data_IF_495972360506
#
_entry.id   IF_495972360506
#
_cell.length_a   1.000
_cell.length_b   1.000
_cell.length_c   1.000
_cell.angle_alpha   90.00
_cell.angle_beta   90.00
_cell.angle_gamma   90.00
#
_symmetry.space_group_name_H-M   'P 1'
#
loop_
_entity.id
_entity.type
_entity.pdbx_description
1 polymer ?
#
# COMPACT_ATOMS: atom_id res chain seq x y z
N UNK A 1 8.78 6.30 7.01
CA UNK A 1 9.92 5.95 5.79
C UNK A 1 10.32 5.11 5.54
N UNK A 2 10.22 5.13 4.25
CA UNK A 2 11.00 4.05 3.48
C UNK A 2 12.61 4.00 3.51
N UNK A 3 13.26 2.62 3.59
CA UNK A 3 14.46 1.95 3.13
C UNK A 3 15.13 1.58 2.30
N UNK A 4 15.10 2.62 1.58
CA UNK A 4 16.11 1.98 -0.02
C UNK A 4 17.21 1.37 0.05
N UNK A 5 17.08 -0.14 -0.79
CA UNK A 5 18.23 -0.89 -0.69
C UNK A 5 17.92 -1.75 -2.05
N UNK A 6 19.21 -1.75 -2.53
CA UNK A 6 19.06 -2.71 -3.98
C UNK A 6 18.06 -4.22 -3.70
N UNK A 7 18.32 -4.66 -2.29
CA UNK A 7 17.98 -6.15 -2.15
C UNK A 7 16.13 -6.24 -2.08
N UNK A 8 15.69 -5.09 -2.33
CA UNK A 8 14.00 -4.34 -2.24
C UNK A 8 14.18 -4.40 -0.95
N UNK A 9 14.99 -3.36 -0.06
CA UNK A 9 14.27 -2.62 0.71
C UNK A 9 13.30 -2.05 0.87
N UNK A 10 12.37 -2.48 2.25
CA UNK A 10 11.02 -1.48 2.19
C UNK A 10 10.46 -0.22 2.20
N UNK A 11 9.21 -0.29 1.60
CA UNK A 11 8.84 0.95 1.14
C UNK A 11 8.33 1.34 2.28
N UNK A 12 7.94 2.71 2.42
CA UNK A 12 7.02 3.26 3.74
C UNK A 12 6.15 2.51 4.21
N UNK A 13 4.98 2.27 2.98
CA UNK A 13 3.66 1.72 3.65
C UNK A 13 4.05 -0.06 4.32
N UNK A 14 5.79 -0.79 4.07
CA UNK A 14 5.92 -1.80 4.86
C UNK A 14 6.40 -2.08 6.13
N UNK A 15 7.04 -0.81 5.97
CA UNK A 15 7.40 0.32 7.48
C UNK A 15 6.74 0.32 8.17
N UNK A 16 5.23 0.89 8.18
CA UNK A 16 4.28 1.36 8.64
C UNK A 16 3.29 -0.42 9.14
N UNK A 17 3.16 -1.07 8.12
CA UNK A 17 2.70 -2.76 8.52
C UNK A 17 3.67 -3.05 9.80
N UNK A 18 4.70 -3.14 9.46
CA UNK A 18 5.50 -3.65 10.78
C UNK A 18 5.64 -2.75 11.83
N UNK A 19 5.51 -1.57 11.74
CA UNK A 19 5.32 -0.73 12.98
C UNK A 19 4.30 -0.97 13.70
N UNK A 20 3.06 -1.19 13.29
CA UNK A 20 1.27 -1.50 13.64
C UNK A 20 0.84 -1.97 14.43
N UNK A 21 1.80 -3.67 13.39
CA UNK A 21 2.18 -5.15 14.22
C UNK A 21 2.46 -4.90 15.11
N UNK A 22 4.06 -3.97 15.83
CA UNK A 22 4.67 -3.84 16.83
C UNK A 22 3.73 -3.32 17.78
N UNK A 23 3.03 -2.40 17.45
CA UNK A 23 2.16 -1.66 18.49
C UNK A 23 0.68 -2.45 18.58
N UNK A 24 0.74 -3.86 18.07
CA UNK A 24 -0.84 -4.38 18.08
C UNK A 24 -1.76 -3.64 17.67
N UNK A 25 -1.65 -3.39 16.76
CA UNK A 25 -2.37 -2.81 15.47
C UNK A 25 -2.93 -3.42 14.26
N UNK A 26 -3.64 -4.46 14.29
CA UNK A 26 -3.98 -5.19 13.47
C UNK A 26 -4.78 -4.93 12.28
N UNK A 27 -5.63 -4.22 12.16
CA UNK A 27 -7.05 -3.92 11.20
C UNK A 27 -6.35 -1.79 10.67
N UNK A 28 -5.80 -2.17 9.40
CA UNK A 28 -5.46 -0.85 9.04
C UNK A 28 -6.71 -0.66 8.14
N UNK A 29 -7.09 0.28 8.24
CA UNK A 29 -8.80 0.82 7.64
C UNK A 29 -8.18 1.80 6.17
N UNK A 30 -6.87 2.84 6.11
CA UNK A 30 -6.54 3.30 4.94
C UNK A 30 -5.47 3.69 5.36
N UNK A 31 -4.43 3.66 3.93
CA UNK A 31 -2.90 4.17 3.42
C UNK A 31 -3.26 5.18 2.98
N UNK A 32 -1.97 6.13 3.14
CA UNK A 32 -1.20 6.93 2.27
C UNK A 32 0.38 7.40 2.16
N UNK A 33 0.92 7.08 0.94
CA UNK A 33 2.61 7.65 1.38
C UNK A 33 2.65 9.08 0.50
N UNK A 34 3.44 9.44 1.07
CA UNK A 34 3.67 11.40 0.49
C UNK A 34 5.31 11.31 0.24
N UNK A 35 5.78 11.65 -0.67
CA UNK A 35 6.98 12.17 -1.21
C UNK A 35 7.79 13.56 -0.23
N UNK A 36 8.70 13.20 0.72
CA UNK A 36 9.06 14.44 1.40
C UNK A 36 9.48 15.66 1.11
N UNK A 37 9.56 15.73 -0.48
CA UNK A 37 10.24 16.53 -1.27
C UNK A 37 9.42 17.89 -1.45
N UNK A 38 8.17 17.48 -2.21
CA UNK A 38 7.08 18.22 -2.41
C UNK A 38 5.67 18.21 -1.73
N UNK A 39 5.71 16.83 -0.83
CA UNK A 39 4.54 16.43 -0.19
C UNK A 39 3.52 15.82 -1.44
N UNK A 40 3.52 15.22 -1.91
CA UNK A 40 3.13 14.93 -3.19
C UNK A 40 2.65 13.18 -2.51
N UNK A 41 1.52 12.98 -3.14
CA UNK A 41 0.92 11.41 -2.47
C UNK A 41 1.42 10.62 -3.75
N UNK A 42 1.90 10.14 -3.25
CA UNK A 42 2.36 9.10 -4.29
C UNK A 42 1.63 7.85 -3.68
N UNK A 43 1.29 7.16 -5.79
CA UNK A 43 -0.12 5.67 -5.02
C UNK A 43 0.96 4.32 -4.90
N UNK A 44 0.75 3.46 -4.39
CA UNK A 44 1.88 2.29 -3.71
C UNK A 44 2.17 1.85 -5.16
N UNK A 45 3.60 1.10 -4.72
CA UNK A 45 4.00 0.71 -5.58
C UNK A 45 3.43 -1.26 -6.01
N UNK A 46 3.97 -1.52 -7.07
CA UNK A 46 3.03 -2.72 -7.27
C UNK A 46 3.23 -3.74 -6.00
N UNK A 47 4.48 -3.70 -5.60
CA UNK A 47 4.96 -4.93 -4.56
C UNK A 47 3.99 -4.40 -3.01
N UNK A 48 3.69 -3.18 -2.76
CA UNK A 48 2.80 -2.45 -1.62
C UNK A 48 1.31 -2.82 -2.00
N UNK A 49 0.74 -2.75 -2.75
CA UNK A 49 -0.37 -3.37 -3.21
C UNK A 49 -0.65 -4.80 -3.45
N UNK A 50 -0.32 -5.29 -3.62
CA UNK A 50 0.10 -7.03 -3.20
C UNK A 50 0.26 -7.66 -1.94
N UNK A 51 1.20 -6.96 -1.18
CA UNK A 51 1.22 -6.77 0.26
C UNK A 51 -0.29 -6.21 1.20
N UNK A 52 -0.59 -5.20 0.52
CA UNK A 52 -1.63 -4.82 0.80
C UNK A 52 -3.11 -5.32 0.85
N UNK A 53 -2.86 -5.95 -0.68
CA UNK A 53 -4.38 -7.17 -1.38
C UNK A 53 -3.97 -8.41 -0.24
N UNK A 54 -3.13 -8.84 0.61
CA UNK A 54 -2.98 -10.27 0.78
C UNK A 54 -3.04 -10.08 2.36
N UNK A 55 -2.57 -9.38 3.37
CA UNK A 55 -3.08 -8.81 4.65
C UNK A 55 -4.17 -7.48 4.77
N UNK A 56 -4.44 -6.86 4.42
CA UNK A 56 -5.58 -6.21 4.45
C UNK A 56 -6.33 -5.66 3.23
N UNK A 57 -7.06 -6.93 2.64
CA UNK A 57 -7.78 -6.61 1.33
C UNK A 57 -9.09 -5.52 1.52
N UNK A 58 -9.54 -5.44 2.43
CA UNK A 58 -10.31 -4.28 2.98
C UNK A 58 -9.85 -2.74 3.02
N UNK A 59 -8.52 -2.66 3.08
CA UNK A 59 -7.82 -1.41 3.26
C UNK A 59 -8.14 -0.39 1.70
N UNK A 60 -8.52 0.92 2.09
CA UNK A 60 -8.21 1.78 0.97
C UNK A 60 -7.04 2.96 1.48
N UNK A 61 -6.78 3.37 0.14
CA UNK A 61 -5.48 4.00 -0.32
C UNK A 61 -5.81 5.13 -0.79
N UNK A 62 -5.17 6.67 -0.22
CA UNK A 62 -5.64 7.63 -0.68
C UNK A 62 -4.52 8.02 -1.81
N UNK A 63 -4.74 8.20 -2.99
CA UNK A 63 -4.12 8.24 -4.33
C UNK A 63 -4.03 9.58 -5.18
N UNK A 64 -3.27 10.65 -5.64
CA UNK A 64 -3.86 11.66 -6.57
C UNK A 64 -3.02 10.94 -8.02
N UNK A 65 -3.81 10.91 -8.58
CA UNK A 65 -3.77 10.58 -10.14
C UNK A 65 -3.49 11.68 -10.94
N UNK A 66 -2.51 12.11 -11.93
CA UNK A 66 -2.10 13.08 -12.47
C UNK A 66 -3.22 14.06 -12.95
N UNK A 67 -3.50 15.15 -12.13
CA UNK A 67 -4.20 15.80 -12.87
C UNK A 67 -5.86 15.69 -12.38
N UNK A 68 -5.64 14.83 -11.31
CA UNK A 68 -7.25 14.93 -10.39
C UNK A 68 -6.72 14.60 -9.25
N UNK A 69 -7.93 14.89 -8.57
CA UNK A 69 -8.02 15.29 -7.21
C UNK A 69 -7.54 14.03 -6.24
N UNK A 70 -7.36 14.44 -5.38
CA UNK A 70 -7.04 13.40 -3.93
C UNK A 70 -8.38 12.42 -4.25
N UNK A 71 -8.18 11.20 -4.46
CA UNK A 71 -9.16 10.34 -4.43
C UNK A 71 -8.99 8.84 -3.15
N UNK A 72 -9.83 8.93 -2.18
CA UNK A 72 -9.92 7.64 -1.58
C UNK A 72 -10.38 6.20 -2.66
N UNK A 73 -9.36 4.92 -2.62
CA UNK A 73 -9.81 3.65 -3.63
C UNK A 73 -9.61 2.89 -2.93
N UNK A 74 -10.23 1.44 -3.07
CA UNK A 74 -9.69 0.35 -2.25
C UNK A 74 -8.69 -0.49 -2.91
N UNK A 75 -7.93 -0.88 -1.90
CA UNK A 75 -6.79 -1.40 -2.60
C UNK A 75 -7.06 -2.30 -3.80
N UNK A 76 -7.88 -3.32 -4.14
CA UNK A 76 -8.27 -4.05 -5.22
C UNK A 76 -8.04 -3.16 -6.25
N UNK A 77 -8.70 -2.06 -6.66
CA UNK A 77 -8.88 -1.38 -7.74
C UNK A 77 -7.47 -1.11 -8.26
N UNK A 78 -6.56 -1.11 -7.58
CA UNK A 78 -5.29 -0.74 -7.59
C UNK A 78 -4.62 -1.79 -8.38
N UNK A 79 -4.86 -2.78 -8.30
CA UNK A 79 -4.47 -4.35 -8.92
C UNK A 79 -5.67 -4.90 -9.54
N UNK A 80 -6.18 -5.24 -10.79
CA UNK A 80 -6.68 -5.77 -11.39
C UNK A 80 -6.43 -6.87 -11.55
N UNK A 81 -6.88 -8.50 -11.92
CA UNK A 81 -6.91 -9.58 -11.86
C UNK A 81 -5.61 -9.89 -11.11
N UNK A 82 -5.47 -9.43 -9.85
CA UNK A 82 -4.65 -9.02 -8.94
C UNK A 82 -4.66 -11.12 -8.26
N UNK A 83 -3.67 -11.88 -8.37
CA UNK A 83 -3.07 -12.48 -7.71
C UNK A 83 -3.27 -12.75 -6.07
N UNK A 84 -4.09 -13.86 -6.04
CA UNK A 84 -4.27 -13.98 -4.43
C UNK A 84 -3.94 -15.27 -3.78
N UNK A 85 -2.98 -15.17 -2.70
CA UNK A 85 -2.51 -16.90 -2.50
C UNK A 85 -3.79 -17.81 -1.84
N UNK A 86 -4.72 -16.99 -1.32
CA UNK A 86 -6.02 -17.60 -1.22
C UNK A 86 -6.64 -18.41 -2.27
N UNK A 87 -6.81 -17.36 -3.55
CA UNK A 87 -7.58 -18.09 -4.23
C UNK A 87 -7.18 -19.83 -4.94
N UNK A 88 -8.05 -20.59 -4.97
CA UNK A 88 -7.49 -22.49 -5.71
C UNK A 88 -6.62 -21.85 -6.89
N UNK A 89 -5.52 -22.61 -7.10
CA UNK A 89 -4.91 -22.19 -8.44
C UNK A 89 -5.47 -22.94 -9.29
N UNK A 90 -5.43 -22.72 -10.77
CA UNK A 90 -6.14 -23.45 -11.86
C UNK A 90 -5.32 -24.53 -12.33
#
# INVERSE_FOLDING_TARGET
>A
MNVYHFTGGPCAELVVIGAAAGQGAYELTAMVAVRSRDMAVIPPCGRCRQVLIDYFPGIDVLVQPKGRRLTRLPVAELLPAAFSRSAPQP
#
